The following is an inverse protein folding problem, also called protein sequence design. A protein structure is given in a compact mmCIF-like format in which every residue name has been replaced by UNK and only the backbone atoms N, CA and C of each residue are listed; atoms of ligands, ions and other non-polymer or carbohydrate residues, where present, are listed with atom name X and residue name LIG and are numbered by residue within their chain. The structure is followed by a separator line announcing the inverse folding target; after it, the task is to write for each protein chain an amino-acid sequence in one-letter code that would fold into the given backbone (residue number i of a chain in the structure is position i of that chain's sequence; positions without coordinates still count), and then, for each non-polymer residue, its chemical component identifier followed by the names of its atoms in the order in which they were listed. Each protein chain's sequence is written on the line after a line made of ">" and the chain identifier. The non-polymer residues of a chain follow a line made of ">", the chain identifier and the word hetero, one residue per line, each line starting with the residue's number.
data_IF_483264512936
#
_entry.id   IF_483264512936
#
_cell.length_a   1.000
_cell.length_b   1.000
_cell.length_c   1.000
_cell.angle_alpha   90.00
_cell.angle_beta   90.00
_cell.angle_gamma   90.00
#
_symmetry.space_group_name_H-M   'P 1'
#
loop_
_entity.id
_entity.type
_entity.pdbx_description
1 polymer ?
#
# COMPACT_ATOMS: atom_id res chain seq x y z
N UNK A 1 28.75 -25.70 26.07
CA UNK A 1 29.47 -26.33 24.85
C UNK A 1 30.48 -27.22 25.40
N UNK A 2 30.66 -28.32 25.21
CA UNK A 2 31.33 -29.32 25.53
C UNK A 2 33.02 -29.22 24.66
N UNK A 3 34.57 -29.02 25.39
CA UNK A 3 35.20 -29.03 24.45
C UNK A 3 36.45 -30.41 24.86
N UNK A 4 36.58 -31.30 23.96
CA UNK A 4 37.19 -32.22 24.15
C UNK A 4 38.63 -32.08 23.27
N UNK A 5 39.85 -32.23 24.10
CA UNK A 5 41.01 -31.87 23.84
C UNK A 5 41.75 -33.22 24.12
N UNK A 6 42.48 -33.79 23.19
CA UNK A 6 43.52 -35.12 23.17
C UNK A 6 45.12 -34.56 23.83
N UNK A 7 45.21 -35.32 24.66
CA UNK A 7 46.33 -34.73 25.61
C UNK A 7 47.42 -35.56 24.86
N UNK A 8 49.57 -35.45 24.68
CA UNK A 8 49.97 -35.98 23.95
C UNK A 8 50.12 -37.56 24.29
N UNK A 9 49.61 -38.06 25.74
CA UNK A 9 49.32 -39.14 25.74
C UNK A 9 48.85 -40.23 24.99
N UNK A 10 47.92 -39.70 24.15
CA UNK A 10 46.39 -40.51 23.20
C UNK A 10 45.29 -40.75 24.21
N UNK A 11 45.39 -40.15 25.36
CA UNK A 11 44.20 -40.54 26.39
C UNK A 11 43.02 -39.33 26.12
N UNK A 12 42.10 -39.09 25.78
CA UNK A 12 40.78 -38.33 25.85
C UNK A 12 40.88 -37.76 27.04
N UNK A 13 41.05 -36.72 27.28
CA UNK A 13 40.40 -35.70 29.00
C UNK A 13 39.22 -34.85 28.41
N UNK A 14 38.09 -35.06 29.16
CA UNK A 14 36.62 -34.40 28.41
C UNK A 14 36.85 -33.20 29.96
N UNK A 15 36.72 -32.27 29.77
CA UNK A 15 36.27 -31.15 30.86
C UNK A 15 34.86 -30.35 30.10
N UNK A 16 33.93 -30.85 30.44
CA UNK A 16 32.80 -30.40 30.55
C UNK A 16 32.76 -29.20 31.61
N UNK A 17 32.89 -27.57 31.05
CA UNK A 17 32.37 -26.57 31.99
C UNK A 17 30.87 -26.02 31.76
N UNK A 18 30.15 -26.37 32.10
CA UNK A 18 28.63 -25.54 32.17
C UNK A 18 28.81 -24.11 32.30
N UNK A 19 28.55 -23.35 30.62
CA UNK A 19 28.94 -22.25 31.37
C UNK A 19 27.45 -21.66 32.04
N UNK A 20 28.26 -20.36 32.91
CA UNK A 20 27.19 -20.02 33.67
C UNK A 20 25.80 -19.14 33.08
N UNK A 21 24.72 -19.14 33.50
CA UNK A 21 23.72 -18.48 32.97
C UNK A 21 22.33 -19.20 32.07
N UNK A 22 21.10 -19.77 32.14
CA UNK A 22 20.48 -20.30 31.25
C UNK A 22 19.87 -19.28 30.67
N UNK A 23 20.71 -19.49 28.93
CA UNK A 23 20.68 -18.31 27.67
C UNK A 23 18.96 -18.93 27.16
N UNK A 24 17.82 -18.19 27.53
CA UNK A 24 16.52 -17.83 26.74
C UNK A 24 17.09 -17.10 25.09
N UNK A 25 16.71 -18.31 24.59
CA UNK A 25 16.95 -18.25 22.79
C UNK A 25 16.27 -16.78 22.32
N UNK A 26 16.21 -15.58 22.49
CA UNK A 26 15.36 -14.76 21.23
C UNK A 26 16.15 -14.28 20.42
N UNK A 27 15.56 -14.27 19.32
CA UNK A 27 15.90 -14.27 17.64
C UNK A 27 17.29 -13.87 17.15
N UNK A 28 18.18 -12.53 17.95
CA UNK A 28 18.92 -11.58 17.36
C UNK A 28 20.53 -11.35 18.11
N UNK A 29 20.43 -12.47 19.24
CA UNK A 29 21.69 -12.54 19.74
C UNK A 29 22.56 -13.91 19.19
N UNK A 30 23.38 -13.96 18.29
CA UNK A 30 24.40 -14.72 17.46
C UNK A 30 25.55 -14.94 18.42
N UNK A 31 25.93 -15.88 18.71
CA UNK A 31 27.47 -16.12 20.23
C UNK A 31 28.69 -15.68 19.07
N UNK A 32 29.03 -14.59 19.53
CA UNK A 32 30.13 -14.08 18.08
C UNK A 32 31.18 -14.96 19.11
N UNK A 33 32.20 -15.56 18.11
CA UNK A 33 33.68 -17.03 18.99
C UNK A 33 34.54 -16.08 17.65
N UNK A 34 35.43 -15.51 18.74
CA UNK A 34 36.51 -14.81 18.21
C UNK A 34 37.48 -15.77 17.59
N UNK A 35 37.74 -15.54 16.54
CA UNK A 35 38.59 -16.61 15.72
C UNK A 35 40.21 -16.44 16.38
N UNK A 36 40.57 -15.60 16.61
CA UNK A 36 41.86 -15.31 17.57
C UNK A 36 41.94 -16.24 18.84
N UNK A 37 41.03 -16.44 19.56
CA UNK A 37 41.22 -17.44 20.81
C UNK A 37 40.77 -18.77 20.14
N UNK A 38 40.14 -19.11 19.42
CA UNK A 38 40.20 -20.13 19.03
C UNK A 38 41.37 -20.68 18.17
N UNK A 39 42.37 -19.80 17.46
CA UNK A 39 43.66 -20.29 16.89
C UNK A 39 44.95 -19.75 18.18
N UNK A 40 44.92 -19.38 19.20
CA UNK A 40 45.55 -19.53 20.23
C UNK A 40 45.29 -21.11 20.84
N UNK A 41 43.99 -21.61 21.67
CA UNK A 41 43.62 -22.97 21.52
C UNK A 41 44.24 -23.76 20.77
N UNK A 42 44.32 -23.69 19.22
CA UNK A 42 44.76 -24.45 18.22
C UNK A 42 46.35 -24.66 18.64
N UNK A 43 46.56 -23.90 18.56
CA UNK A 43 48.28 -23.35 18.51
C UNK A 43 48.85 -23.90 19.53
N UNK A 44 48.38 -24.30 21.17
CA UNK A 44 48.54 -24.74 22.45
C UNK A 44 48.13 -26.15 22.27
N UNK A 45 47.07 -26.28 21.79
CA UNK A 45 46.46 -28.29 22.11
C UNK A 45 46.26 -29.07 20.77
N UNK A 46 46.52 -28.45 19.89
CA UNK A 46 46.57 -29.24 18.47
C UNK A 46 45.02 -28.95 17.99
N UNK A 47 44.95 -29.29 17.18
CA UNK A 47 43.35 -30.05 16.59
C UNK A 47 42.18 -29.65 17.17
N UNK A 48 41.41 -28.39 16.89
CA UNK A 48 40.26 -28.22 17.81
C UNK A 48 39.09 -28.22 16.76
N UNK A 49 38.35 -29.66 17.19
CA UNK A 49 37.05 -30.21 16.30
C UNK A 49 35.78 -29.15 17.55
N UNK A 50 35.55 -28.48 15.99
CA UNK A 50 33.98 -27.47 17.06
C UNK A 50 32.99 -28.79 16.34
N UNK A 51 31.98 -29.15 17.12
CA UNK A 51 30.66 -29.83 16.76
C UNK A 51 29.61 -29.06 16.96
N UNK A 52 28.95 -28.20 16.28
CA UNK A 52 27.60 -27.55 16.17
C UNK A 52 26.16 -28.04 16.24
N UNK A 53 26.17 -28.23 17.44
CA UNK A 53 24.62 -29.27 17.20
C UNK A 53 23.43 -28.55 17.36
N UNK A 54 22.84 -28.38 16.41
CA UNK A 54 21.66 -27.25 15.76
C UNK A 54 21.07 -28.33 16.16
N UNK A 55 20.13 -28.73 16.98
CA UNK A 55 18.84 -29.04 17.70
C UNK A 55 17.75 -28.51 16.18
N UNK A 56 17.56 -28.41 15.20
CA UNK A 56 16.38 -27.81 14.54
C UNK A 56 14.83 -28.69 15.23
N UNK A 57 14.69 -27.85 16.14
CA UNK A 57 13.60 -28.21 17.07
C UNK A 57 12.36 -28.03 16.36
N UNK A 58 11.43 -29.00 17.29
CA UNK A 58 10.02 -29.40 17.23
C UNK A 58 9.16 -28.25 16.45
N UNK A 59 9.74 -26.89 16.97
CA UNK A 59 9.33 -25.35 16.30
C UNK A 59 9.42 -25.19 15.10
N UNK A 60 10.34 -26.01 14.18
CA UNK A 60 9.84 -25.25 12.13
C UNK A 60 8.74 -26.81 11.89
N UNK A 61 8.91 -27.70 12.24
CA UNK A 61 7.60 -28.79 12.37
C UNK A 61 6.46 -27.94 13.20
N UNK A 62 6.33 -27.44 13.76
CA UNK A 62 5.03 -26.70 14.62
C UNK A 62 4.51 -26.03 14.01
N UNK A 63 5.17 -25.46 13.10
CA UNK A 63 5.09 -23.59 12.24
C UNK A 63 4.51 -24.18 10.86
N UNK A 64 4.93 -25.53 10.27
CA UNK A 64 3.96 -25.82 9.32
C UNK A 64 3.63 -26.33 9.30
N UNK A 65 2.78 -26.91 10.58
CA UNK A 65 1.66 -27.18 11.03
C UNK A 65 0.14 -26.27 11.11
N UNK A 66 0.77 -25.39 11.49
CA UNK A 66 -0.16 -24.16 11.45
C UNK A 66 -0.05 -23.63 10.26
N UNK A 67 0.46 -23.52 9.63
CA UNK A 67 0.27 -22.77 7.92
C UNK A 67 -0.72 -23.07 7.19
N UNK A 68 -0.28 -24.83 7.40
CA UNK A 68 -0.99 -25.79 6.68
C UNK A 68 -2.36 -25.45 7.27
N UNK A 69 -3.01 -25.09 8.93
CA UNK A 69 -4.51 -25.04 8.79
C UNK A 69 -4.94 -23.25 8.63
N UNK A 70 -3.66 -23.23 7.90
CA UNK A 70 -4.02 -21.18 7.64
C UNK A 70 -4.34 -21.49 5.99
N UNK A 71 -4.20 -22.14 5.59
CA UNK A 71 -4.36 -22.48 4.13
C UNK A 71 -6.10 -22.69 3.83
N UNK A 72 -6.64 -21.81 2.80
CA UNK A 72 -7.79 -21.53 2.06
C UNK A 72 -7.74 -23.08 1.58
N UNK A 73 -8.70 -23.68 1.77
CA UNK A 73 -8.94 -24.91 0.82
C UNK A 73 -9.46 -24.96 -0.80
N UNK A 74 -9.79 -23.65 -1.05
CA UNK A 74 -10.25 -23.20 -2.49
C UNK A 74 -8.74 -22.33 -3.05
N UNK A 75 -8.06 -21.63 -2.36
CA UNK A 75 -7.38 -21.40 -3.41
C UNK A 75 -5.55 -21.70 -3.43
N UNK A 76 -5.70 -22.52 -2.18
CA UNK A 76 -4.12 -22.69 -1.30
C UNK A 76 -3.38 -21.33 -0.88
N UNK A 77 -3.98 -20.36 -0.82
CA UNK A 77 -3.27 -19.06 -0.15
C UNK A 77 -3.45 -19.32 1.03
N UNK A 78 -2.72 -18.31 1.92
CA UNK A 78 -2.22 -18.42 3.54
C UNK A 78 -3.90 -17.29 3.64
N UNK A 79 -5.18 -17.60 4.26
CA UNK A 79 -5.81 -17.04 4.75
C UNK A 79 -5.55 -15.68 5.30
N UNK A 80 -5.79 -14.61 5.57
CA UNK A 80 -5.83 -13.36 6.41
C UNK A 80 -7.12 -12.69 6.87
N UNK A 81 -7.00 -12.30 8.19
CA UNK A 81 -8.03 -11.78 8.45
C UNK A 81 -9.28 -10.77 7.43
N UNK A 82 -10.24 -11.18 7.32
CA UNK A 82 -11.32 -11.42 8.44
C UNK A 82 -11.50 -13.01 7.76
N UNK A 83 -11.14 -14.04 8.61
CA UNK A 83 -11.06 -15.36 8.17
C UNK A 83 -12.55 -16.03 8.65
N UNK A 84 -13.31 -16.33 7.05
CA UNK A 84 -14.72 -17.04 7.40
C UNK A 84 -14.95 -18.25 7.70
N UNK A 85 -15.82 -18.73 8.03
CA UNK A 85 -16.47 -19.81 8.90
C UNK A 85 -17.68 -20.55 8.27
N UNK A 86 -17.75 -21.67 7.97
CA UNK A 86 -19.27 -22.34 7.67
C UNK A 86 -19.97 -22.68 9.38
N UNK A 87 -21.31 -22.87 9.25
CA UNK A 87 -21.96 -23.71 10.39
C UNK A 87 -21.25 -24.60 11.44
N UNK A 88 -20.38 -25.57 10.52
CA UNK A 88 -19.41 -26.47 11.12
C UNK A 88 -17.99 -26.28 11.41
N UNK A 89 -17.87 -25.07 11.00
CA UNK A 89 -16.32 -24.71 11.74
C UNK A 89 -15.28 -24.55 10.70
N UNK A 90 -15.23 -24.96 9.37
CA UNK A 90 -14.47 -25.33 8.48
C UNK A 90 -14.25 -23.42 7.87
N UNK A 91 -13.14 -23.12 7.59
CA UNK A 91 -12.30 -21.85 7.52
C UNK A 91 -12.09 -21.75 6.46
N UNK A 92 -12.36 -20.65 5.34
CA UNK A 92 -11.85 -20.08 4.25
C UNK A 92 -11.65 -18.58 3.93
N UNK A 93 -10.99 -17.98 3.48
CA UNK A 93 -10.57 -16.79 3.48
C UNK A 93 -11.73 -15.82 2.58
N UNK A 94 -11.64 -14.07 2.96
CA UNK A 94 -12.60 -13.61 2.43
C UNK A 94 -12.80 -13.56 1.02
N UNK A 95 -12.05 -13.56 0.80
CA UNK A 95 -12.07 -13.33 -1.14
C UNK A 95 -12.70 -14.79 -1.31
N UNK A 96 -12.54 -16.11 -1.25
CA UNK A 96 -13.15 -17.12 -1.36
C UNK A 96 -14.47 -17.55 -0.99
N UNK A 97 -14.85 -16.91 0.22
CA UNK A 97 -16.11 -17.03 0.87
C UNK A 97 -17.03 -16.86 -0.17
N UNK A 98 -17.34 -15.30 -0.51
CA UNK A 98 -18.42 -14.37 -1.08
C UNK A 98 -18.79 -15.55 -2.48
N UNK A 99 -17.73 -16.14 -3.24
CA UNK A 99 -18.22 -17.09 -4.63
C UNK A 99 -18.48 -18.49 -4.13
N UNK A 100 -18.70 -18.92 -2.86
CA UNK A 100 -19.39 -20.27 -2.73
C UNK A 100 -20.84 -20.21 -2.30
N UNK A 101 -21.94 -20.72 -2.84
CA UNK A 101 -23.12 -20.92 -2.05
C UNK A 101 -23.38 -21.93 -0.84
N UNK A 102 -22.29 -23.02 -0.80
CA UNK A 102 -22.53 -23.91 0.34
C UNK A 102 -20.67 -24.41 0.51
N UNK A 103 -20.31 -24.62 1.94
CA UNK A 103 -19.28 -25.02 2.28
C UNK A 103 -18.89 -26.32 1.43
N UNK A 104 -17.39 -26.29 0.30
CA UNK A 104 -16.86 -26.89 -0.56
C UNK A 104 -16.60 -28.39 0.32
N UNK A 105 -16.25 -28.54 1.99
CA UNK A 105 -16.01 -29.26 2.45
C UNK A 105 -17.39 -30.20 3.12
N UNK A 106 -18.03 -29.25 4.00
CA UNK A 106 -19.46 -30.67 4.76
C UNK A 106 -20.82 -30.33 3.78
N UNK A 107 -20.72 -29.57 2.82
CA UNK A 107 -21.70 -29.21 1.57
C UNK A 107 -22.91 -28.54 2.76
N UNK A 108 -22.97 -27.75 3.76
CA UNK A 108 -23.66 -27.13 4.77
C UNK A 108 -23.33 -25.72 4.33
N UNK A 109 -24.72 -25.08 4.98
CA UNK A 109 -24.66 -23.63 4.40
C UNK A 109 -23.63 -22.81 5.55
N UNK A 110 -23.69 -21.54 4.75
CA UNK A 110 -22.31 -20.73 5.88
C UNK A 110 -23.45 -19.68 6.61
N UNK A 111 -22.51 -19.46 7.40
CA UNK A 111 -22.55 -18.59 8.85
C UNK A 111 -22.18 -17.78 8.42
N UNK A 112 -22.39 -16.12 9.02
CA UNK A 112 -22.21 -14.85 9.10
C UNK A 112 -20.86 -14.50 10.11
N UNK A 113 -20.20 -15.87 10.61
CA UNK A 113 -19.34 -15.67 11.85
C UNK A 113 -17.35 -15.82 11.22
N UNK A 114 -16.81 -15.11 11.85
CA UNK A 114 -15.54 -14.96 12.14
C UNK A 114 -14.58 -15.66 12.96
N UNK A 115 -13.32 -16.55 12.05
CA UNK A 115 -12.33 -17.25 13.10
C UNK A 115 -11.57 -16.26 13.71
N UNK A 116 -11.81 -16.03 14.98
CA UNK A 116 -11.36 -14.80 15.75
C UNK A 116 -9.76 -15.74 15.73
N UNK A 117 -9.63 -16.95 16.09
CA UNK A 117 -8.69 -18.18 16.71
C UNK A 117 -7.80 -17.86 15.58
N UNK A 118 -8.24 -18.43 14.43
CA UNK A 118 -6.97 -18.57 13.23
C UNK A 118 -6.50 -17.04 13.05
N UNK A 119 -7.36 -16.30 12.95
CA UNK A 119 -6.84 -14.53 12.87
C UNK A 119 -5.77 -14.38 13.77
N UNK A 120 -5.90 -14.82 15.27
CA UNK A 120 -5.39 -14.24 15.90
C UNK A 120 -3.37 -15.22 15.62
N UNK A 121 -3.77 -16.54 14.81
CA UNK A 121 -2.47 -17.00 14.48
C UNK A 121 -1.51 -16.13 13.14
N UNK A 122 -2.53 -15.09 12.36
CA UNK A 122 -1.64 -14.50 11.84
C UNK A 122 -0.53 -14.05 11.49
N UNK A 123 -0.61 -13.00 12.58
CA UNK A 123 0.94 -11.90 13.20
C UNK A 123 2.10 -13.22 13.26
N UNK A 124 2.09 -14.70 13.93
CA UNK A 124 2.77 -15.73 13.97
C UNK A 124 3.39 -15.86 12.38
N UNK A 125 2.43 -15.98 11.29
CA UNK A 125 3.02 -16.41 10.14
C UNK A 125 3.67 -15.17 8.91
N UNK A 126 4.32 -16.04 7.97
CA UNK A 126 4.76 -14.46 6.87
C UNK A 126 4.16 -15.00 5.82
N UNK A 127 3.63 -13.36 5.38
CA UNK A 127 3.22 -14.04 3.79
C UNK A 127 3.93 -13.06 2.68
N UNK A 128 4.32 -14.00 1.95
CA UNK A 128 4.31 -13.28 0.65
C UNK A 128 3.49 -12.35 0.05
N UNK A 129 3.70 -11.17 -0.71
CA UNK A 129 3.30 -10.86 -1.11
C UNK A 129 2.64 -10.94 -2.03
N UNK A 130 1.49 -10.90 -2.65
CA UNK A 130 0.22 -11.08 -3.91
C UNK A 130 1.02 -10.33 -5.07
N UNK A 131 1.70 -9.56 -5.24
CA UNK A 131 2.44 -9.00 -6.29
C UNK A 131 3.60 -9.83 -6.78
N UNK A 132 3.68 -10.78 -5.80
CA UNK A 132 5.70 -11.37 -5.94
C UNK A 132 5.61 -12.15 -7.68
N UNK A 133 4.49 -12.55 -8.63
CA UNK A 133 5.29 -12.71 -9.52
C UNK A 133 5.06 -11.54 -10.56
N UNK A 134 5.16 -10.45 -9.80
CA UNK A 134 5.59 -9.39 -10.93
C UNK A 134 6.98 -8.52 -10.24
N UNK A 135 7.50 -9.23 -9.24
CA UNK A 135 8.71 -8.93 -9.02
C UNK A 135 8.81 -8.41 -6.88
N UNK A 136 7.62 -8.61 -6.84
CA UNK A 136 7.74 -8.13 -5.08
C UNK A 136 8.21 -9.08 -4.41
N UNK A 137 9.42 -9.41 -3.65
CA UNK A 137 9.98 -10.40 -2.76
C UNK A 137 9.54 -10.35 -1.36
N UNK A 138 8.99 -9.12 -0.86
CA UNK A 138 8.60 -8.64 0.39
C UNK A 138 7.72 -10.05 1.09
N UNK A 139 8.07 -10.45 2.23
CA UNK A 139 7.81 -11.76 3.18
C UNK A 139 7.56 -11.02 4.64
N UNK A 140 6.11 -10.41 4.90
CA UNK A 140 5.87 -9.73 6.07
C UNK A 140 4.65 -10.66 7.00
N UNK A 141 4.65 -10.40 8.24
CA UNK A 141 3.53 -10.83 9.12
C UNK A 141 2.68 -10.15 8.69
N UNK A 142 0.81 -11.00 9.29
CA UNK A 142 -0.45 -10.56 8.80
C UNK A 142 -0.94 -9.10 8.72
N UNK A 143 -0.72 -8.30 9.34
CA UNK A 143 -0.80 -7.28 9.22
C UNK A 143 0.36 -6.31 8.59
N UNK A 144 1.52 -6.08 8.76
CA UNK A 144 2.69 -5.63 7.67
C UNK A 144 2.07 -6.24 6.85
N UNK A 145 2.22 -7.11 6.18
CA UNK A 145 2.02 -7.03 4.55
C UNK A 145 0.59 -6.89 3.60
N UNK A 146 -0.60 -6.44 4.77
CA UNK A 146 -1.74 -6.04 4.03
C UNK A 146 -1.66 -4.32 3.93
N UNK A 147 -0.47 -3.67 4.91
CA UNK A 147 -0.08 -2.49 4.65
C UNK A 147 0.63 -2.59 3.50
N UNK A 148 2.02 -3.42 2.99
CA UNK A 148 2.76 -3.31 2.59
C UNK A 148 1.97 -3.63 1.31
N UNK A 149 0.93 -4.20 1.26
CA UNK A 149 0.05 -4.48 -0.62
C UNK A 149 0.01 -2.99 -0.52
N UNK A 150 -0.96 -2.04 -0.05
CA UNK A 150 -1.81 -1.25 0.10
C UNK A 150 -0.85 -0.19 -0.94
N UNK A 151 0.53 -0.15 -0.18
CA UNK A 151 1.56 1.02 -1.39
C UNK A 151 2.47 -0.19 -1.71
N UNK A 152 2.44 -1.28 -2.19
CA UNK A 152 3.40 -1.67 -2.99
C UNK A 152 3.70 -1.48 -4.18
N UNK A 153 5.17 -0.91 -4.44
CA UNK A 153 5.47 -0.63 -5.73
C UNK A 153 5.09 -1.43 -7.54
N UNK A 154 4.94 -2.49 -7.16
CA UNK A 154 4.25 -3.55 -7.76
C UNK A 154 3.34 -4.09 -8.07
N UNK A 155 2.50 -2.83 -7.45
CA UNK A 155 0.88 -2.85 -7.67
C UNK A 155 0.45 -2.42 -8.88
N UNK A 156 -0.38 -3.18 -9.68
CA UNK A 156 -1.02 -3.14 -10.54
C UNK A 156 -2.08 -2.39 -10.60
N UNK A 157 -2.71 -1.39 -11.36
CA UNK A 157 -3.67 -0.65 -11.51
C UNK A 157 -4.25 -0.96 -13.02
N UNK A 158 -5.90 -1.32 -13.27
CA UNK A 158 -6.29 -0.66 -14.69
C UNK A 158 -6.44 0.82 -14.94
N UNK A 159 -6.46 0.55 -16.27
CA UNK A 159 -6.13 2.20 -16.77
C UNK A 159 -7.47 2.96 -16.45
N UNK A 160 -7.46 3.87 -16.00
CA UNK A 160 -8.78 4.26 -15.80
C UNK A 160 -9.67 5.08 -16.49
N UNK A 161 -9.07 5.01 -17.76
CA UNK A 161 -10.22 6.17 -19.26
C UNK A 161 -11.17 4.79 -19.56
N UNK A 162 -12.25 4.81 -19.68
CA UNK A 162 -13.08 3.90 -20.84
C UNK A 162 -12.76 3.17 -21.83
N UNK A 163 -12.70 2.27 -22.01
CA UNK A 163 -12.45 1.34 -23.55
C UNK A 163 -10.81 1.33 -23.02
N UNK A 164 -10.11 1.72 -22.15
CA UNK A 164 -8.73 1.08 -22.10
C UNK A 164 -8.59 -0.19 -21.39
N UNK A 165 -7.80 -1.21 -21.95
CA UNK A 165 -7.89 -2.51 -21.23
C UNK A 165 -6.37 -2.74 -20.53
N UNK A 166 -5.30 -1.92 -20.59
CA UNK A 166 -4.34 -1.63 -20.37
C UNK A 166 -4.14 -1.70 -18.83
N UNK A 167 -3.50 -2.87 -18.47
CA UNK A 167 -3.10 -2.53 -16.68
C UNK A 167 -1.51 -2.63 -16.43
N UNK A 168 -1.14 -2.40 -15.15
CA UNK A 168 0.25 -1.78 -15.15
C UNK A 168 0.63 -1.25 -13.62
N UNK A 169 1.91 -1.63 -13.39
CA UNK A 169 2.35 -0.98 -11.88
C UNK A 169 2.06 0.52 -12.40
N UNK A 170 2.49 1.84 -11.10
CA UNK A 170 2.31 2.99 -11.02
C UNK A 170 3.57 3.75 -12.36
N UNK A 171 4.48 2.88 -12.38
CA UNK A 171 5.61 3.56 -13.76
C UNK A 171 5.28 3.23 -14.95
N UNK A 172 4.59 1.87 -15.31
CA UNK A 172 4.12 1.52 -16.51
C UNK A 172 2.59 2.14 -17.15
N UNK A 173 2.17 2.69 -15.99
CA UNK A 173 0.80 3.12 -16.19
C UNK A 173 1.17 4.58 -16.64
N UNK A 174 1.97 5.58 -15.64
CA UNK A 174 1.87 6.74 -16.38
C UNK A 174 2.64 6.93 -17.61
N UNK A 175 3.66 6.08 -17.87
CA UNK A 175 4.26 5.94 -19.24
C UNK A 175 3.56 5.54 -20.52
N UNK A 176 2.18 4.45 -20.06
CA UNK A 176 1.03 4.42 -20.76
C UNK A 176 0.02 5.57 -21.15
N UNK A 177 0.34 6.14 -20.15
CA UNK A 177 -0.67 7.31 -20.11
C UNK A 177 -0.01 8.29 -20.84
N UNK A 178 1.31 9.03 -20.90
CA UNK A 178 2.30 9.83 -21.97
C UNK A 178 2.13 9.18 -23.05
N UNK A 179 2.16 7.64 -24.02
CA UNK A 179 2.02 7.63 -25.23
C UNK A 179 0.54 7.22 -25.66
N UNK A 180 -0.39 6.77 -25.14
CA UNK A 180 -2.14 6.44 -25.73
C UNK A 180 -3.07 7.46 -25.04
N UNK A 181 -2.73 8.41 -24.10
CA UNK A 181 -3.49 9.23 -23.14
C UNK A 181 -2.96 10.12 -23.34
N UNK A 182 -2.34 10.87 -23.88
CA UNK A 182 -1.56 12.63 -23.93
C UNK A 182 -2.82 13.30 -23.88
N UNK A 183 -3.39 13.69 -24.35
CA UNK A 183 -4.64 14.55 -24.13
C UNK A 183 -5.54 14.64 -23.13
N UNK A 184 -5.36 13.43 -22.62
CA UNK A 184 -5.93 13.39 -20.92
C UNK A 184 -4.96 13.53 -19.82
N UNK A 185 -3.87 13.33 -20.28
CA UNK A 185 -2.20 13.64 -19.43
C UNK A 185 -2.21 15.53 -18.94
N UNK A 186 -1.94 15.90 -17.49
CA UNK A 186 -1.49 16.78 -17.24
C UNK A 186 0.00 16.84 -16.87
N UNK A 187 0.91 17.56 -17.74
CA UNK A 187 1.76 17.57 -17.16
C UNK A 187 3.25 17.77 -15.97
N UNK A 188 2.03 18.38 -15.26
CA UNK A 188 2.76 19.90 -14.15
C UNK A 188 1.61 19.85 -12.95
N UNK A 189 2.41 19.97 -11.63
CA UNK A 189 1.25 20.26 -10.45
C UNK A 189 0.72 21.74 -10.56
N UNK A 190 0.93 22.59 -11.16
CA UNK A 190 -0.19 23.87 -11.84
C UNK A 190 -0.26 23.62 -13.32
N UNK A 191 -2.15 23.22 -12.65
CA UNK A 191 -2.80 22.85 -14.50
C UNK A 191 -3.75 24.47 -14.55
N UNK A 192 -3.50 25.03 -15.63
CA UNK A 192 -4.11 25.86 -16.36
C UNK A 192 -4.99 25.57 -17.43
N UNK A 193 -5.97 25.99 -17.52
CA UNK A 193 -7.20 25.54 -18.26
C UNK A 193 -8.14 26.69 -18.74
N UNK A 194 -8.93 27.28 -19.76
CA UNK A 194 -9.95 27.62 -20.55
C UNK A 194 -10.63 26.84 -20.68
N UNK A 195 -12.22 27.43 -20.09
CA UNK A 195 -13.49 26.94 -20.81
C UNK A 195 -14.72 28.63 -21.09
N UNK A 196 -15.47 28.60 -22.15
CA UNK A 196 -16.17 29.06 -22.49
C UNK A 196 -17.71 28.78 -23.20
N UNK A 197 -18.24 29.13 -23.64
CA UNK A 197 -20.00 29.43 -23.89
C UNK A 197 -19.46 28.54 -26.04
N UNK A 198 -18.71 27.16 -25.96
CA UNK A 198 -19.06 26.93 -26.85
C UNK A 198 -20.31 25.69 -26.44
N UNK A 199 -21.11 26.52 -27.47
CA UNK A 199 -22.48 26.10 -27.71
C UNK A 199 -23.53 24.98 -26.44
N UNK A 200 -24.21 25.60 -26.56
CA UNK A 200 -25.84 25.01 -26.44
C UNK A 200 -26.42 23.37 -25.59
N UNK A 201 -25.33 22.68 -24.78
CA UNK A 201 -25.20 21.83 -24.78
C UNK A 201 -25.15 21.66 -23.10
N UNK A 202 -26.08 20.60 -22.13
CA UNK A 202 -26.95 21.34 -21.11
C UNK A 202 -25.97 20.78 -20.21
N UNK A 203 -24.60 20.43 -19.85
CA UNK A 203 -23.68 19.99 -19.30
C UNK A 203 -22.50 19.74 -20.06
N UNK A 204 -21.28 20.20 -19.42
CA UNK A 204 -20.32 20.29 -19.98
C UNK A 204 -19.17 19.25 -18.61
N UNK A 205 -18.91 17.89 -19.29
CA UNK A 205 -18.22 17.22 -18.00
C UNK A 205 -16.20 16.74 -18.70
N UNK A 206 -15.72 17.09 -17.89
CA UNK A 206 -14.25 16.85 -18.45
C UNK A 206 -13.22 16.70 -17.52
N UNK A 207 -12.14 15.21 -17.91
CA UNK A 207 -11.80 14.31 -17.13
C UNK A 207 -10.46 14.29 -17.45
N UNK A 208 -9.57 14.99 -16.33
CA UNK A 208 -8.07 14.54 -16.89
C UNK A 208 -7.00 13.88 -15.21
N UNK A 209 -5.92 13.97 -15.34
CA UNK A 209 -4.96 12.44 -14.71
C UNK A 209 -3.97 13.81 -14.76
N UNK A 210 -3.25 13.07 -13.51
CA UNK A 210 -1.76 13.42 -13.37
C UNK A 210 -1.21 12.50 -12.28
N UNK A 211 -0.29 12.20 -11.93
CA UNK A 211 0.36 11.70 -11.38
C UNK A 211 2.11 12.08 -10.67
N UNK A 212 1.76 12.65 -9.32
CA UNK A 212 2.35 12.99 -8.64
C UNK A 212 2.66 12.03 -7.29
N UNK A 213 3.69 12.14 -6.30
CA UNK A 213 3.67 11.84 -5.06
C UNK A 213 3.19 9.96 -5.17
N UNK A 214 3.47 9.34 -5.82
CA UNK A 214 3.49 8.00 -6.08
C UNK A 214 1.89 7.58 -6.39
N UNK A 215 1.04 8.78 -6.78
CA UNK A 215 -0.59 8.55 -6.94
C UNK A 215 -1.05 9.13 -8.74
N UNK A 216 -2.03 8.57 -8.35
CA UNK A 216 -3.03 8.94 -9.53
C UNK A 216 -3.89 9.57 -9.05
N UNK A 217 -4.23 10.69 -9.89
CA UNK A 217 -5.09 11.58 -9.35
C UNK A 217 -5.84 12.02 -10.88
N UNK A 218 -7.03 11.95 -10.78
CA UNK A 218 -8.47 12.58 -10.96
C UNK A 218 -9.16 13.34 -11.18
N UNK A 219 -8.46 14.26 -12.04
CA UNK A 219 -9.18 15.79 -12.03
C UNK A 219 -10.98 15.83 -12.70
N UNK A 220 -12.03 16.00 -11.93
CA UNK A 220 -12.55 16.26 -12.74
C UNK A 220 -13.88 17.21 -12.92
N UNK A 221 -13.84 18.37 -14.62
CA UNK A 221 -14.48 19.36 -14.13
C UNK A 221 -15.66 19.16 -14.99
N UNK A 222 -17.16 19.65 -14.10
CA UNK A 222 -18.08 19.36 -14.26
C UNK A 222 -18.91 21.15 -14.33
N UNK A 223 -19.51 21.51 -15.49
CA UNK A 223 -20.61 22.95 -15.67
C UNK A 223 -21.44 22.58 -15.82
N UNK A 224 -22.88 23.17 -15.15
CA UNK A 224 -23.78 23.15 -15.39
C UNK A 224 -23.82 24.74 -16.05
N UNK A 225 -25.58 24.56 -15.51
CA UNK A 225 -25.92 26.09 -16.06
C UNK A 225 -25.79 27.26 -15.10
N UNK A 226 -25.63 26.74 -13.96
CA UNK A 226 -25.70 27.29 -12.39
C UNK A 226 -24.13 27.41 -11.77
N UNK A 227 -23.79 25.99 -11.92
CA UNK A 227 -22.36 25.76 -11.22
C UNK A 227 -21.05 25.37 -11.82
N UNK A 228 -19.77 25.85 -11.83
CA UNK A 228 -18.87 25.23 -12.13
C UNK A 228 -18.46 24.37 -11.21
N UNK A 229 -18.21 23.29 -11.13
CA UNK A 229 -17.76 22.27 -10.26
C UNK A 229 -16.21 21.69 -10.16
N UNK A 230 -15.23 21.39 -9.77
CA UNK A 230 -13.98 20.49 -9.62
C UNK A 230 -13.69 19.88 -8.66
N UNK A 231 -13.59 18.54 -8.74
CA UNK A 231 -13.27 17.30 -7.58
C UNK A 231 -11.67 17.26 -8.09
N UNK A 232 -10.87 16.34 -6.99
CA UNK A 232 -9.83 15.61 -7.32
C UNK A 232 -10.07 14.14 -6.73
N UNK A 233 -9.89 13.48 -7.20
CA UNK A 233 -10.14 11.76 -6.67
C UNK A 233 -8.43 11.11 -6.97
N UNK A 234 -8.00 10.56 -5.39
CA UNK A 234 -6.77 9.66 -5.79
C UNK A 234 -7.67 8.49 -5.93
N UNK A 235 -7.00 7.99 -6.92
CA UNK A 235 -7.20 6.26 -7.80
C UNK A 235 -6.60 4.99 -6.81
N UNK A 236 -5.85 5.30 -6.74
CA UNK A 236 -4.74 4.59 -5.54
C UNK A 236 -4.62 4.36 -4.22
N UNK A 237 -5.49 5.75 -3.58
CA UNK A 237 -5.01 5.99 -2.18
C UNK A 237 -6.37 4.91 -1.37
N UNK A 238 -5.99 4.05 -0.64
CA UNK A 238 -7.00 2.97 0.56
C UNK A 238 -6.56 3.36 2.32
N UNK A 239 -5.69 4.49 2.72
CA UNK A 239 -5.56 4.86 3.83
C UNK A 239 -6.07 5.95 4.30
N UNK A 240 -6.42 5.82 5.33
CA UNK A 240 -7.22 6.98 6.08
C UNK A 240 -7.15 8.71 6.14
N UNK A 241 -5.76 9.25 6.20
CA UNK A 241 -5.68 10.70 6.41
C UNK A 241 -5.31 11.27 5.68
N UNK A 242 -6.52 12.31 4.76
CA UNK A 242 -6.73 12.82 3.93
C UNK A 242 -5.22 14.11 3.86
N UNK A 243 -4.19 13.91 3.19
CA UNK A 243 -2.74 14.74 3.52
C UNK A 243 -2.95 15.69 2.30
N UNK A 244 -4.17 14.96 1.26
CA UNK A 244 -4.15 15.88 -0.17
C UNK A 244 -4.96 16.96 -0.28
N UNK A 245 -4.78 18.35 -0.40
CA UNK A 245 -5.77 19.67 -0.77
C UNK A 245 -5.26 19.56 -1.96
N UNK A 246 -6.24 20.62 -3.08
CA UNK A 246 -6.49 21.33 -4.13
C UNK A 246 -6.90 22.33 -3.61
N UNK A 247 -6.38 23.56 -4.69
CA UNK A 247 -6.70 24.34 -4.78
C UNK A 247 -6.86 25.10 -6.40
N UNK A 248 -8.69 25.62 -6.24
CA UNK A 248 -9.04 25.84 -7.69
C UNK A 248 -8.83 27.81 -7.37
N UNK A 249 -7.58 28.13 -8.35
CA UNK A 249 -7.80 29.99 -8.55
C UNK A 249 -8.84 30.11 -9.79
N UNK A 250 -9.79 30.97 -10.11
CA UNK A 250 -10.12 31.85 -10.86
C UNK A 250 -9.35 33.38 -11.00
N UNK A 251 -8.56 33.31 -12.16
CA UNK A 251 -7.76 34.89 -12.47
C UNK A 251 -8.79 35.91 -13.60
N UNK A 252 -8.25 36.76 -13.01
CA UNK A 252 -8.85 38.07 -14.13
C UNK A 252 -7.62 38.49 -15.18
N UNK A 253 -8.22 38.27 -16.63
CA UNK A 253 -6.86 38.17 -17.55
C UNK A 253 -6.29 39.89 -17.36
N UNK A 254 -7.51 41.27 -17.18
CA UNK A 254 -7.23 42.15 -16.86
C UNK A 254 -6.53 42.88 -16.11
N UNK A 255 -7.22 42.45 -14.81
CA UNK A 255 -6.28 42.85 -13.14
C UNK A 255 -5.99 41.45 -12.87
N UNK A 256 -4.62 41.42 -12.72
CA UNK A 256 -3.84 39.88 -12.26
C UNK A 256 -4.14 40.34 -10.42
N UNK A 257 -4.34 41.09 -9.97
CA UNK A 257 -4.97 41.24 -8.29
C UNK A 257 -6.42 40.89 -8.20
N UNK A 258 -6.95 40.42 -9.19
CA UNK A 258 -8.22 40.42 -9.08
C UNK A 258 -8.34 38.60 -9.16
N UNK A 259 -8.73 37.67 -7.98
CA UNK A 259 -8.83 36.34 -8.08
C UNK A 259 -9.91 36.00 -7.34
N UNK A 260 -10.57 34.60 -7.46
CA UNK A 260 -11.12 34.01 -6.70
C UNK A 260 -10.89 32.92 -6.51
N UNK A 261 -10.87 32.37 -4.91
CA UNK A 261 -9.53 30.91 -4.93
C UNK A 261 -10.80 30.12 -3.85
N UNK A 262 -10.57 28.71 -4.10
CA UNK A 262 -11.56 27.92 -3.27
C UNK A 262 -10.70 26.66 -2.87
N UNK A 263 -10.59 25.91 -1.92
CA UNK A 263 -10.01 24.83 -1.60
C UNK A 263 -10.68 24.16 -1.73
N UNK A 264 -10.17 22.24 -1.51
CA UNK A 264 -10.83 21.00 -0.95
C UNK A 264 -10.05 20.10 -0.43
N UNK A 265 -10.22 19.33 0.21
CA UNK A 265 -9.13 17.61 -0.01
C UNK A 265 -9.66 16.90 -1.09
N UNK A 266 -8.80 15.88 -1.14
CA UNK A 266 -8.96 15.32 -2.58
C UNK A 266 -9.40 14.22 -1.73
N UNK A 267 -10.46 13.51 -2.52
CA UNK A 267 -11.44 12.29 -2.65
C UNK A 267 -10.58 11.12 -2.75
N UNK A 268 -10.84 9.96 -1.26
CA UNK A 268 -10.03 8.88 -1.86
C UNK A 268 -10.49 7.88 -2.77
N UNK A 269 -11.44 7.79 -3.54
CA UNK A 269 -12.03 6.81 -4.31
C UNK A 269 -13.13 7.85 -5.54
N UNK A 270 -13.60 7.19 -6.40
CA UNK A 270 -14.09 8.06 -7.84
C UNK A 270 -15.46 8.18 -7.06
N UNK A 271 -16.35 9.26 -6.75
CA UNK A 271 -17.54 9.49 -6.12
C UNK A 271 -18.45 10.71 -6.73
N UNK A 272 -19.44 10.11 -7.26
CA UNK A 272 -19.97 11.36 -7.75
C UNK A 272 -19.73 12.70 -7.13
N UNK A 273 -19.86 13.64 -7.89
CA UNK A 273 -19.77 15.18 -7.74
C UNK A 273 -20.97 15.09 -6.97
N UNK A 274 -20.69 15.92 -5.50
CA UNK A 274 -21.76 16.17 -5.01
C UNK A 274 -21.14 17.99 -4.08
N UNK A 275 -22.02 18.62 -3.85
CA UNK A 275 -21.66 20.17 -3.38
C UNK A 275 -20.58 19.75 -2.18
N UNK A 276 -20.70 19.23 -1.39
CA UNK A 276 -19.39 19.03 -0.01
C UNK A 276 -18.52 18.74 -0.63
N UNK A 277 -18.19 17.39 -1.75
CA UNK A 277 -17.14 16.81 -1.76
C UNK A 277 -16.42 17.26 -3.39
N UNK A 278 -16.47 18.79 -3.60
CA UNK A 278 -15.94 19.51 -4.85
C UNK A 278 -15.97 21.16 -4.19
N UNK A 279 -15.41 21.46 -5.03
CA UNK A 279 -14.70 23.26 -5.04
C UNK A 279 -15.97 23.78 -6.27
N UNK A 280 -16.93 24.58 -5.63
CA UNK A 280 -18.05 24.82 -6.68
C UNK A 280 -17.99 26.36 -6.88
N UNK A 281 -18.29 27.05 -8.06
CA UNK A 281 -18.64 28.07 -8.52
C UNK A 281 -20.06 28.42 -8.71
N UNK A 282 -20.55 29.54 -8.46
CA UNK A 282 -21.55 30.20 -8.86
C UNK A 282 -21.34 30.88 -10.65
N UNK A 283 -21.73 30.28 -11.43
CA UNK A 283 -21.49 30.51 -12.98
C UNK A 283 -21.78 31.96 -13.49
N UNK A 284 -22.54 32.70 -12.86
CA UNK A 284 -22.86 34.17 -12.87
C UNK A 284 -22.12 34.72 -12.26
N UNK A 285 -21.16 34.10 -11.32
CA UNK A 285 -19.90 35.34 -10.69
C UNK A 285 -19.24 34.95 -11.26
N UNK A 286 -19.07 33.69 -12.16
CA UNK A 286 -17.62 33.89 -12.90
C UNK A 286 -17.55 34.35 -14.43
N UNK A 287 -18.77 35.01 -14.70
CA UNK A 287 -18.96 35.40 -16.04
C UNK A 287 -18.03 36.86 -16.06
N UNK A 288 -18.02 37.48 -14.96
CA UNK A 288 -17.70 38.81 -14.66
C UNK A 288 -15.74 38.51 -15.00
N UNK A 289 -15.21 37.65 -14.99
CA UNK A 289 -13.62 36.93 -14.93
C UNK A 289 -13.46 36.24 -16.42
N UNK A 290 -14.45 36.92 -17.91
CA UNK A 290 -14.43 36.43 -18.83
C UNK A 290 -13.06 37.48 -19.29
N UNK A 291 -12.64 36.79 -20.45
CA UNK A 291 -11.16 37.04 -21.20
C UNK A 291 -12.22 38.09 -22.83
N UNK A 292 -12.43 39.42 -22.29
CA UNK A 292 -13.08 39.58 -23.61
C UNK A 292 -11.90 39.80 -24.86
N UNK A 293 -10.63 39.49 -24.90
CA UNK A 293 -9.37 39.76 -25.55
C UNK A 293 -9.13 38.08 -26.10
N UNK A 294 -9.70 37.10 -25.22
CA UNK A 294 -9.71 35.70 -25.67
C UNK A 294 -11.10 35.00 -25.68
N UNK A 295 -11.64 35.52 -26.75
CA UNK A 295 -13.04 34.40 -26.99
C UNK A 295 -14.05 34.44 -25.70
N UNK A 296 -14.06 35.07 -24.66
CA UNK A 296 -14.98 35.26 -23.40
C UNK A 296 -14.54 34.19 -22.66
N UNK A 297 -13.08 33.57 -23.18
CA UNK A 297 -12.87 32.25 -22.27
C UNK A 297 -12.74 32.62 -20.59
N UNK A 298 -12.95 31.53 -19.90
CA UNK A 298 -12.28 32.15 -18.16
C UNK A 298 -11.39 30.62 -17.85
N UNK A 299 -10.04 31.68 -17.59
CA UNK A 299 -9.11 30.85 -17.17
C UNK A 299 -9.28 30.47 -15.32
N UNK A 300 -9.13 29.47 -15.54
CA UNK A 300 -8.80 28.34 -14.20
C UNK A 300 -7.08 27.69 -14.06
N UNK A 301 -6.70 27.92 -12.74
CA UNK A 301 -5.56 27.34 -12.07
C UNK A 301 -5.94 26.06 -11.03
N UNK A 302 -5.64 24.98 -11.49
CA UNK A 302 -6.04 24.14 -10.39
C UNK A 302 -4.36 23.48 -9.92
N UNK A 303 -3.96 23.48 -8.44
CA UNK A 303 -2.97 23.29 -7.66
C UNK A 303 -3.32 21.94 -6.64
N UNK A 304 -2.34 21.43 -6.87
CA UNK A 304 -2.11 20.60 -5.76
C UNK A 304 -1.16 20.46 -4.82
N UNK A 305 -1.69 20.50 -3.73
CA UNK A 305 -0.69 20.73 -1.81
C UNK A 305 -0.72 19.47 -1.01
N UNK A 306 0.48 19.06 -0.53
CA UNK A 306 0.74 17.93 0.25
C UNK A 306 0.63 18.89 1.91
N UNK A 307 0.03 18.53 2.57
CA UNK A 307 -0.42 18.66 4.25
C UNK A 307 0.78 18.08 4.96
N UNK A 308 1.86 19.07 5.43
CA UNK A 308 3.51 18.67 5.78
C UNK A 308 2.76 19.50 7.56
N UNK A 309 2.40 17.97 8.22
CA UNK A 309 2.61 18.28 9.79
C UNK A 309 3.39 19.24 9.48
N UNK A 310 3.49 20.39 10.19
CA UNK A 310 4.65 20.64 11.47
C UNK A 310 4.32 19.91 12.42
N UNK A 311 5.21 19.32 13.04
CA UNK A 311 5.16 19.10 13.97
C UNK A 311 6.04 20.25 14.82
N UNK A 312 4.68 20.99 15.68
CA UNK A 312 5.50 21.91 16.17
C UNK A 312 5.85 21.38 17.76
N UNK A 313 7.41 20.88 17.87
CA UNK A 313 7.82 20.74 19.00
C UNK A 313 7.80 22.09 19.58
N UNK A 314 6.75 22.27 20.61
CA UNK A 314 7.05 23.05 21.63
C UNK A 314 8.30 22.73 22.71
N UNK A 315 9.18 23.73 22.42
CA UNK A 315 10.63 23.11 23.74
C UNK A 315 9.81 24.52 24.24
N UNK A 316 9.32 23.72 25.51
CA UNK A 316 8.69 24.64 27.35
C UNK A 316 10.08 24.20 28.14
#
# INVERSE_FOLDING_TARGET
>A
MVIKYTGENGRYKIKSKRLPFDAICEEKNGTKILLLTLKEIAETNGNVSMIIKSNKCKVENINKQIVKQLECPVCNELMRPPIRQCSTGHSFCNTCRPKLNNCPTCRQAWSDVRNFSLEGLTPVVLYSCMYNQYGCEAILSGSEINAHEEICEFKMYLCPISNCIFTGNYLSTKNHFKLNHAQSLIGSTVYRCNFGQNHNTNTLETVLYFFEYNNIYRLTFKRTRELCCWNIAIMNSYNSNNKYFYVITITDPKKDQRKMTKSNLCLKKDVALSDINSVSFSYNDLVSYKNTNNNDLITYSCELYEHKFKYFVNFS
#
